data_IF_134882750064
#
_entry.id   IF_134882750064
#
_cell.length_a   1.000
_cell.length_b   1.000
_cell.length_c   1.000
_cell.angle_alpha   90.00
_cell.angle_beta   90.00
_cell.angle_gamma   90.00
#
_symmetry.space_group_name_H-M   'P 1'
#
loop_
_entity.id
_entity.type
_entity.pdbx_description
1 polymer ?
#
# COMPACT_ATOMS: atom_id res chain seq x y z
N UNK A 1 0.02 27.58 -16.81
CA UNK A 1 0.33 26.11 -15.70
C UNK A 1 1.57 26.05 -16.06
N UNK A 2 2.87 25.86 -15.45
CA UNK A 2 4.10 25.40 -15.87
C UNK A 2 4.05 23.78 -15.55
N UNK A 3 4.07 23.22 -16.70
CA UNK A 3 4.16 21.13 -16.66
C UNK A 3 5.50 21.05 -15.68
N UNK A 4 5.06 20.32 -14.21
CA UNK A 4 6.22 20.40 -12.96
C UNK A 4 6.79 19.42 -13.58
N UNK A 5 6.59 18.23 -15.05
CA UNK A 5 7.51 17.37 -15.25
C UNK A 5 8.03 17.72 -16.33
N UNK A 6 8.49 19.15 -17.30
CA UNK A 6 9.04 20.13 -17.85
C UNK A 6 10.17 20.03 -17.51
N UNK A 7 11.08 20.28 -16.71
CA UNK A 7 11.40 20.87 -15.67
C UNK A 7 12.63 19.85 -15.39
N UNK A 8 12.29 18.67 -14.90
CA UNK A 8 13.19 17.51 -13.81
C UNK A 8 13.91 16.49 -14.19
N UNK A 9 14.98 17.01 -13.71
CA UNK A 9 16.04 15.97 -14.25
C UNK A 9 15.93 14.25 -14.37
N UNK A 10 16.26 13.74 -15.38
CA UNK A 10 15.85 12.25 -15.59
C UNK A 10 16.12 11.79 -13.56
N UNK A 11 16.97 11.85 -13.36
CA UNK A 11 17.23 11.15 -11.85
C UNK A 11 16.06 11.76 -10.96
N UNK A 12 15.60 12.94 -10.95
CA UNK A 12 14.63 13.73 -10.24
C UNK A 12 13.05 13.00 -10.47
N UNK A 13 13.03 12.48 -11.07
CA UNK A 13 11.74 12.06 -12.37
C UNK A 13 11.86 10.46 -11.72
N UNK A 14 12.88 9.86 -11.45
CA UNK A 14 13.49 8.48 -11.34
C UNK A 14 13.21 8.65 -9.71
N UNK A 15 13.77 9.24 -8.99
CA UNK A 15 12.71 9.11 -7.50
C UNK A 15 11.46 9.39 -7.38
N UNK A 16 10.52 10.56 -8.06
CA UNK A 16 9.60 10.16 -7.84
C UNK A 16 8.60 9.21 -8.11
N UNK A 17 9.37 8.53 -9.30
CA UNK A 17 8.27 7.39 -9.35
C UNK A 17 8.38 6.38 -8.57
N UNK A 18 9.79 6.47 -8.03
CA UNK A 18 10.07 5.71 -6.49
C UNK A 18 9.61 5.76 -5.48
N UNK A 19 9.19 7.19 -4.74
CA UNK A 19 8.12 7.61 -3.96
C UNK A 19 7.07 7.28 -4.13
N UNK A 20 6.24 7.26 -5.56
CA UNK A 20 4.86 7.13 -5.46
C UNK A 20 5.02 5.84 -5.46
N UNK A 21 6.07 4.58 -6.01
CA UNK A 21 5.67 3.32 -5.68
C UNK A 21 5.66 2.84 -4.50
N UNK A 22 6.34 3.09 -2.89
CA UNK A 22 6.58 3.30 -2.34
C UNK A 22 5.44 3.31 -1.15
N UNK A 23 5.00 4.58 -1.45
CA UNK A 23 3.72 5.05 -1.02
C UNK A 23 2.59 3.98 -0.95
N UNK A 24 2.30 3.89 -1.99
CA UNK A 24 1.55 2.51 -2.82
C UNK A 24 1.45 1.57 -2.01
N UNK A 25 2.38 0.73 -2.30
CA UNK A 25 2.90 -0.40 -1.42
C UNK A 25 2.53 0.04 -0.07
N UNK A 26 3.08 1.11 1.02
CA UNK A 26 2.52 1.54 2.30
C UNK A 26 1.18 1.55 2.07
N UNK A 27 0.56 2.17 1.90
CA UNK A 27 -1.24 1.57 1.77
C UNK A 27 -1.91 0.26 1.42
N UNK A 28 -1.39 -0.37 0.55
CA UNK A 28 -1.47 -1.73 0.51
C UNK A 28 -1.50 -2.28 1.60
N UNK A 29 -0.42 -2.10 2.30
CA UNK A 29 0.15 -3.03 3.48
C UNK A 29 -0.83 -2.70 4.59
N UNK A 30 -1.41 -1.17 4.60
CA UNK A 30 -2.19 -0.66 5.59
C UNK A 30 -3.50 -1.57 5.50
N UNK A 31 -4.17 -1.70 4.01
CA UNK A 31 -5.25 -1.99 3.59
C UNK A 31 -5.70 -3.11 4.28
N UNK A 32 -4.53 -3.92 4.17
CA UNK A 32 -4.57 -5.49 4.74
C UNK A 32 -4.52 -5.81 5.91
N UNK A 33 -3.39 -5.27 6.60
CA UNK A 33 -3.37 -5.41 8.08
C UNK A 33 -4.67 -4.85 8.45
N UNK A 34 -5.61 -3.59 8.07
CA UNK A 34 -6.89 -3.51 8.53
C UNK A 34 -7.82 -4.59 8.45
N UNK A 35 -7.38 -5.37 7.52
CA UNK A 35 -8.60 -6.38 7.14
C UNK A 35 -8.24 -8.00 7.91
N UNK A 36 -7.44 -7.74 8.17
CA UNK A 36 -6.31 -9.00 9.32
C UNK A 36 -6.86 -8.67 10.69
N UNK A 37 -6.88 -7.59 10.87
CA UNK A 37 -7.26 -7.12 12.38
C UNK A 37 -7.99 -5.68 12.08
N UNK A 38 -9.54 -6.23 12.03
CA UNK A 38 -10.57 -5.48 12.24
C UNK A 38 -11.01 -4.72 13.30
N UNK A 39 -10.32 -4.83 14.12
CA UNK A 39 -10.36 -4.00 15.78
C UNK A 39 -9.24 -2.73 15.43
N UNK A 40 -8.92 -2.71 14.34
CA UNK A 40 -7.07 -2.04 14.64
C UNK A 40 -8.05 -0.42 13.83
N UNK A 41 -7.82 0.81 14.10
CA UNK A 41 -7.64 1.86 13.43
C UNK A 41 -6.27 2.25 12.63
N UNK A 42 -5.80 2.90 11.86
CA UNK A 42 -4.66 3.33 11.22
C UNK A 42 -3.93 3.32 12.56
N UNK A 43 -4.24 4.50 13.28
CA UNK A 43 -3.24 5.32 14.45
C UNK A 43 -2.42 3.82 15.17
N UNK A 44 -3.95 2.95 15.47
CA UNK A 44 -3.01 1.81 16.32
C UNK A 44 -2.20 1.19 15.66
N UNK A 45 -2.23 0.40 14.24
CA UNK A 45 -1.29 -0.50 13.47
C UNK A 45 0.11 0.72 13.24
N UNK A 46 0.06 1.71 13.10
CA UNK A 46 1.13 2.29 13.41
C UNK A 46 2.04 2.39 14.48
N UNK A 47 1.16 3.01 15.86
CA UNK A 47 1.73 2.91 16.94
C UNK A 47 2.39 1.13 17.25
N UNK A 48 2.12 0.64 16.88
CA UNK A 48 2.56 -1.25 16.79
C UNK A 48 3.34 -1.38 16.15
N UNK A 49 3.63 -0.67 14.94
CA UNK A 49 4.78 -0.98 13.83
C UNK A 49 4.07 -1.99 12.40
N UNK A 50 4.00 -0.79 11.45
CA UNK A 50 3.32 -1.82 9.72
C UNK A 50 4.13 -2.66 9.82
N UNK A 51 5.76 -2.33 9.19
CA UNK A 51 6.84 -2.98 9.15
C UNK A 51 6.64 -4.69 9.97
N UNK A 52 6.51 -4.60 11.08
CA UNK A 52 6.58 -5.22 12.12
C UNK A 52 5.62 -6.44 11.94
N UNK A 53 3.92 -5.54 12.17
CA UNK A 53 2.52 -6.65 11.86
C UNK A 53 2.93 -6.77 10.70
N UNK A 54 3.19 -6.69 8.99
CA UNK A 54 3.16 -6.89 7.97
C UNK A 54 4.10 -8.41 7.82
N UNK A 55 5.58 -8.36 8.77
CA UNK A 55 6.57 -9.72 8.76
C UNK A 55 5.65 -10.97 9.52
N UNK A 56 4.61 -10.04 10.35
CA UNK A 56 3.89 -11.13 11.36
C UNK A 56 3.20 -12.11 10.86
N UNK A 57 2.37 -11.30 9.63
CA UNK A 57 1.70 -12.10 8.55
C UNK A 57 2.08 -13.40 7.46
N UNK A 58 1.78 -14.73 7.59
CA UNK A 58 2.17 -15.05 6.38
C UNK A 58 1.86 -14.81 4.71
N UNK A 59 2.71 -14.86 3.91
CA UNK A 59 2.05 -14.83 2.60
C UNK A 59 1.02 -14.93 1.66
N UNK A 60 0.81 -16.47 2.55
CA UNK A 60 -0.69 -17.28 2.04
C UNK A 60 -1.37 -16.49 2.91
N UNK A 61 -1.81 -15.43 3.89
CA UNK A 61 -2.52 -14.75 4.48
C UNK A 61 -2.60 -13.45 3.87
N UNK A 62 -1.60 -12.96 3.21
CA UNK A 62 -1.42 -11.73 2.48
C UNK A 62 -2.20 -12.03 1.24
N UNK A 63 -1.66 -13.03 0.52
CA UNK A 63 -2.35 -13.24 -0.93
C UNK A 63 -4.38 -13.76 -0.36
N UNK A 64 -4.30 -14.09 0.35
CA UNK A 64 -5.98 -14.38 0.39
C UNK A 64 -6.59 -13.14 1.02
N UNK A 65 -5.95 -12.60 1.61
CA UNK A 65 -6.80 -11.13 1.81
C UNK A 65 -6.87 -10.40 0.44
N UNK A 66 -5.41 -10.15 -0.15
CA UNK A 66 -5.52 -9.26 -1.30
C UNK A 66 -6.53 -10.22 -2.35
N UNK A 67 -6.49 -11.48 -2.66
CA UNK A 67 -7.51 -11.54 -3.59
C UNK A 67 -9.11 -11.59 -3.26
N UNK A 68 -9.20 -11.83 -2.06
CA UNK A 68 -10.92 -11.47 -1.14
C UNK A 68 -11.09 -9.78 -1.55
N UNK A 69 -10.44 -8.89 -1.53
CA UNK A 69 -10.74 -7.72 -2.05
C UNK A 69 -11.22 -7.43 -3.27
N UNK A 70 -10.38 -8.10 -4.23
CA UNK A 70 -10.44 -7.52 -5.61
C UNK A 70 -11.58 -8.78 -6.45
N UNK A 71 -11.79 -9.31 -5.62
CA UNK A 71 -12.88 -10.47 -5.89
C UNK A 71 -14.08 -9.97 -6.55
N UNK A 72 -14.60 -8.71 -5.62
CA UNK A 72 -15.96 -8.18 -6.13
C UNK A 72 -15.57 -6.75 -7.16
N UNK A 73 -14.57 -6.73 -7.69
CA UNK A 73 -13.81 -5.30 -8.22
C UNK A 73 -13.96 -5.84 -9.45
N UNK A 74 -14.18 -7.23 -10.33
CA UNK A 74 -14.00 -7.60 -11.26
C UNK A 74 -15.55 -8.24 -11.88
N UNK A 75 -16.38 -7.88 -11.10
CA UNK A 75 -17.52 -8.31 -11.43
C UNK A 75 -18.48 -7.27 -12.06
N UNK A 76 -18.17 -6.08 -12.38
CA UNK A 76 -18.90 -4.62 -12.28
C UNK A 76 -18.36 -4.40 -13.68
N UNK A 77 -17.58 -4.66 -14.58
CA UNK A 77 -17.07 -4.57 -16.07
C UNK A 77 -17.85 -5.30 -16.91
#
# INVERSE_FOLDING_TARGET
MLDSFRYKTEEETKKMIKEFWEDLEYLVKIRILLKVYPDYSITKLEERGIAKMWKSISLEKQKDVYNNQHKYQISQI
#
